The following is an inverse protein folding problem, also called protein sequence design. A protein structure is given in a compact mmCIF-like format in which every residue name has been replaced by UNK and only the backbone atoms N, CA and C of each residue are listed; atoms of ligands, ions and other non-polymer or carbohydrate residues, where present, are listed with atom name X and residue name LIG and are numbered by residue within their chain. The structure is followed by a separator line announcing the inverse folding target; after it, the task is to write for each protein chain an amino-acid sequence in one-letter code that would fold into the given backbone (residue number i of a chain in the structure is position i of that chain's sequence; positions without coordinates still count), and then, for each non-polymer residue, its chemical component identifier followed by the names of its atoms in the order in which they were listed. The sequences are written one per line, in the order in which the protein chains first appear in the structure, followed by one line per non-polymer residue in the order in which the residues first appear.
data_IF_360188757008
#
_entry.id   IF_360188757008
#
_cell.length_a   1.000
_cell.length_b   1.000
_cell.length_c   1.000
_cell.angle_alpha   90.00
_cell.angle_beta   90.00
_cell.angle_gamma   90.00
#
_symmetry.space_group_name_H-M   'P 1'
#
loop_
_entity.id
_entity.type
_entity.pdbx_description
1 polymer ?
#
# COMPACT_ATOMS: atom_id res chain seq x y z
N UNK A 1 -7.35 -28.60 -24.13
CA UNK A 1 -6.93 -28.81 -22.94
C UNK A 1 -6.45 -27.44 -22.29
N UNK A 2 -7.18 -26.71 -21.96
CA UNK A 2 -6.52 -25.06 -21.08
C UNK A 2 -6.15 -24.93 -20.08
N UNK A 3 -5.03 -24.56 -20.24
CA UNK A 3 -3.91 -24.33 -19.08
C UNK A 3 -4.39 -23.21 -17.94
N UNK A 4 -5.16 -23.78 -16.94
CA UNK A 4 -5.30 -22.00 -15.89
C UNK A 4 -4.13 -22.59 -15.69
N UNK A 5 -3.08 -21.11 -16.28
CA UNK A 5 -1.67 -20.64 -15.05
C UNK A 5 -2.39 -19.95 -14.23
N UNK A 6 -2.36 -20.52 -12.93
CA UNK A 6 -2.44 -20.16 -11.99
C UNK A 6 -1.40 -19.19 -11.52
N UNK A 7 -1.21 -17.91 -11.46
CA UNK A 7 -0.13 -17.17 -10.89
C UNK A 7 -0.07 -17.63 -9.56
N UNK A 8 1.19 -18.04 -9.04
CA UNK A 8 1.25 -18.36 -7.48
C UNK A 8 0.85 -16.90 -6.75
N UNK A 9 -0.29 -17.46 -5.76
CA UNK A 9 -0.72 -16.16 -5.13
C UNK A 9 0.37 -16.04 -4.35
N UNK A 10 0.84 -15.00 -3.31
CA UNK A 10 1.77 -14.84 -2.97
C UNK A 10 0.57 -14.64 -1.56
N UNK A 11 0.34 -15.89 -0.64
CA UNK A 11 -0.23 -15.71 0.63
C UNK A 11 0.35 -15.10 1.70
N UNK A 12 1.61 -14.58 1.95
CA UNK A 12 2.13 -13.86 2.58
C UNK A 12 1.28 -12.46 2.36
N UNK A 13 0.72 -12.04 1.44
CA UNK A 13 0.51 -10.49 1.19
C UNK A 13 -1.26 -10.59 1.63
N UNK A 14 -1.83 -11.68 2.04
CA UNK A 14 -3.29 -11.31 2.09
C UNK A 14 -3.77 -11.33 3.67
N UNK A 15 -3.93 -10.18 4.05
CA UNK A 15 -4.03 -9.66 5.49
C UNK A 15 -5.12 -8.53 5.38
N UNK A 16 -6.09 -9.07 6.34
CA UNK A 16 -7.65 -7.90 7.02
C UNK A 16 -6.52 -6.65 7.29
N UNK A 17 -7.12 -5.15 6.69
CA UNK A 17 -7.39 -4.31 7.70
C UNK A 17 -7.99 -4.02 8.96
N UNK A 18 -6.34 -4.09 10.29
CA UNK A 18 -6.75 -3.55 11.20
C UNK A 18 -7.48 -2.82 11.50
N UNK A 19 -8.80 -2.36 11.82
CA UNK A 19 -9.94 -1.44 12.15
C UNK A 19 -9.79 -0.99 13.79
N UNK A 20 -9.16 -2.24 14.27
CA UNK A 20 -8.94 -1.92 15.67
C UNK A 20 -7.22 -0.93 16.17
N UNK A 21 -6.62 -1.17 15.25
CA UNK A 21 -4.76 -0.44 15.45
C UNK A 21 -5.30 1.52 15.46
N UNK A 22 -5.11 1.76 16.82
CA UNK A 22 -4.75 3.62 16.92
C UNK A 22 -3.93 4.15 15.54
N UNK A 23 -5.08 4.89 15.34
CA UNK A 23 -4.69 5.82 14.55
C UNK A 23 -3.72 6.93 14.88
N UNK A 24 -2.31 6.68 14.38
CA UNK A 24 -1.19 7.42 14.63
C UNK A 24 -1.18 8.85 13.83
N UNK A 25 -0.28 9.92 14.07
CA UNK A 25 -0.06 11.13 12.98
C UNK A 25 -0.18 10.75 11.62
N UNK A 26 -0.52 11.46 10.96
CA UNK A 26 -0.13 11.88 9.67
C UNK A 26 0.97 12.20 9.77
N UNK A 27 1.83 11.16 8.93
CA UNK A 27 3.31 12.03 8.21
C UNK A 27 3.51 12.97 7.16
N UNK A 28 4.36 13.67 6.97
CA UNK A 28 4.87 14.40 5.51
C UNK A 28 5.36 13.84 4.60
N UNK A 29 4.91 12.52 4.27
CA UNK A 29 5.60 11.60 3.19
C UNK A 29 5.19 11.68 2.31
N UNK A 30 5.20 12.06 0.69
CA UNK A 30 4.18 11.95 -0.45
C UNK A 30 4.12 10.75 -0.51
N UNK A 31 3.08 10.26 -1.39
CA UNK A 31 3.20 9.11 -2.27
C UNK A 31 2.73 9.57 -3.68
N UNK A 32 3.41 9.02 -4.64
CA UNK A 32 3.07 9.41 -5.72
C UNK A 32 2.56 7.69 -6.39
N UNK A 33 1.64 7.96 -7.47
CA UNK A 33 1.05 7.27 -8.39
C UNK A 33 1.45 7.10 -9.46
N UNK A 34 2.35 6.99 -10.10
CA UNK A 34 2.85 6.88 -11.91
C UNK A 34 2.25 5.39 -12.23
N UNK A 35 1.21 5.63 -13.53
CA UNK A 35 0.25 4.64 -13.81
C UNK A 35 0.03 3.31 -12.70
N UNK A 36 0.98 2.59 -12.96
CA UNK A 36 0.90 0.67 -11.69
C UNK A 36 1.67 1.28 -10.74
N UNK A 37 3.26 2.21 -10.44
CA UNK A 37 3.65 2.14 -9.74
C UNK A 37 3.28 3.35 -8.89
N UNK A 38 3.37 2.77 -7.49
CA UNK A 38 3.48 3.48 -6.17
C UNK A 38 4.49 3.87 -5.51
N UNK A 39 4.94 4.77 -5.45
CA UNK A 39 6.63 5.35 -5.19
C UNK A 39 6.51 6.53 -4.22
N UNK A 40 7.62 6.44 -3.53
CA UNK A 40 7.16 7.17 -1.97
C UNK A 40 8.60 7.60 -1.61
N UNK A 41 9.25 8.33 -1.23
CA UNK A 41 10.13 8.56 -0.39
C UNK A 41 9.96 9.78 0.93
N UNK A 42 10.86 8.40 2.34
CA UNK A 42 10.85 9.26 3.63
C UNK A 42 11.69 10.30 3.43
N UNK A 43 10.83 11.66 3.58
CA UNK A 43 11.53 12.78 3.85
C UNK A 43 11.55 13.23 5.45
N UNK A 44 11.00 12.17 6.66
CA UNK A 44 11.19 12.23 7.77
C UNK A 44 12.31 11.88 8.22
N UNK A 45 12.57 12.25 9.49
CA UNK A 45 13.10 11.39 10.69
C UNK A 45 13.00 9.87 11.02
N UNK A 46 11.88 9.71 10.91
CA UNK A 46 11.18 8.22 10.97
C UNK A 46 11.72 7.03 10.62
N UNK A 47 11.99 6.41 11.51
CA UNK A 47 12.47 4.52 10.92
C UNK A 47 11.46 3.84 11.28
N UNK A 48 11.27 3.17 9.67
CA UNK A 48 9.77 2.06 9.75
C UNK A 48 10.54 0.79 9.63
N UNK A 49 10.49 -0.14 10.83
CA UNK A 49 11.10 -1.31 11.01
C UNK A 49 10.40 -2.11 9.87
N UNK A 50 9.85 -3.25 9.92
CA UNK A 50 9.03 -4.07 9.50
C UNK A 50 7.64 -3.82 9.74
N UNK A 51 6.59 -3.47 8.64
CA UNK A 51 5.48 -3.01 8.74
C UNK A 51 4.60 -3.59 7.65
N UNK A 52 3.55 -2.73 7.34
CA UNK A 52 2.45 -2.87 6.56
C UNK A 52 1.81 -1.77 5.81
N UNK A 53 1.85 -2.05 4.97
CA UNK A 53 1.48 -0.30 3.57
C UNK A 53 -0.07 -1.14 3.81
N UNK A 54 -0.83 0.24 3.69
CA UNK A 54 -2.01 -0.07 3.35
C UNK A 54 -2.66 0.84 2.46
N UNK A 55 -3.23 0.44 1.44
CA UNK A 55 -4.16 1.47 0.38
C UNK A 55 -5.71 0.91 1.09
N UNK A 56 -6.23 2.27 0.80
CA UNK A 56 -7.37 2.26 0.60
C UNK A 56 -8.03 1.32 1.48
N UNK A 57 -7.12 1.11 3.33
CA UNK A 57 -7.46 0.10 3.94
C UNK A 57 -8.13 -1.00 3.53
N UNK A 58 -7.77 -1.34 2.67
CA UNK A 58 -8.40 -2.78 1.90
C UNK A 58 -7.09 -3.63 1.53
N UNK A 59 -6.22 -3.17 0.79
CA UNK A 59 -4.95 -3.59 0.43
C UNK A 59 -4.27 -3.62 0.90
N UNK A 60 -3.06 -4.84 1.19
CA UNK A 60 -1.62 -4.86 2.59
C UNK A 60 -0.63 -5.55 1.82
N UNK A 61 0.58 -4.54 1.35
CA UNK A 61 1.89 -5.13 0.89
C UNK A 61 3.04 -4.90 2.20
N UNK A 62 3.42 -5.82 2.59
CA UNK A 62 4.55 -6.03 3.47
C UNK A 62 5.44 -4.90 3.21
N UNK A 63 6.08 -4.23 3.96
CA UNK A 63 7.09 -3.64 4.03
C UNK A 63 8.48 -3.97 5.07
N UNK A 64 9.78 -4.66 4.31
CA UNK A 64 10.62 -5.30 5.47
C UNK A 64 11.42 -4.51 6.08
N UNK A 65 11.64 -2.83 5.74
CA UNK A 65 11.84 -0.88 6.17
C UNK A 65 11.95 0.08 5.81
N UNK A 66 11.95 0.94 6.50
CA UNK A 66 11.93 1.97 5.20
C UNK A 66 12.74 3.15 6.46
N UNK A 67 14.03 3.51 5.72
CA UNK A 67 14.63 4.54 6.55
C UNK A 67 14.43 5.94 6.12
N UNK A 68 14.82 7.11 7.01
CA UNK A 68 14.99 8.28 6.31
C UNK A 68 15.42 8.55 4.98
N UNK A 69 15.21 9.35 4.22
CA UNK A 69 15.96 9.36 2.81
C UNK A 69 16.15 8.68 1.64
N UNK A 70 15.36 7.30 1.87
CA UNK A 70 15.14 6.15 1.34
C UNK A 70 14.05 6.00 0.55
N UNK A 71 13.75 5.92 -0.68
CA UNK A 71 12.48 5.43 -2.06
C UNK A 71 12.42 4.21 -2.04
N UNK A 72 11.34 4.01 -1.78
CA UNK A 72 10.70 2.75 -1.86
C UNK A 72 9.54 2.74 -3.33
N UNK A 73 9.83 1.99 -3.96
CA UNK A 73 8.66 1.42 -5.30
C UNK A 73 7.96 0.53 -5.20
N UNK A 74 6.77 0.18 -5.57
CA UNK A 74 6.11 -0.88 -5.40
C UNK A 74 4.98 -0.77 -6.60
N UNK A 75 4.98 -2.00 -7.21
CA UNK A 75 3.97 -2.63 -8.34
C UNK A 75 2.67 -2.38 -7.95
N UNK A 76 1.55 -1.62 -7.75
CA UNK A 76 0.35 -1.83 -7.49
C UNK A 76 -0.67 -3.43 -7.60
N UNK A 77 0.05 -3.95 -8.45
CA UNK A 77 -0.33 -5.78 -8.66
C UNK A 77 0.22 -6.26 -7.15
N UNK A 78 1.33 -5.97 -6.94
CA UNK A 78 1.88 -6.69 -5.49
C UNK A 78 0.66 -6.82 -4.37
N UNK A 79 -0.19 -5.38 -4.13
CA UNK A 79 -0.98 -5.39 -3.03
C UNK A 79 -2.00 -6.15 -3.13
N UNK A 80 -2.65 -6.84 -1.83
CA UNK A 80 -3.56 -7.78 -2.31
C UNK A 80 -5.00 -7.75 -1.19
N UNK A 81 -5.85 -8.08 -0.93
CA UNK A 81 -6.84 -7.78 -0.33
C UNK A 81 -7.15 -8.83 1.25
N UNK A 82 -7.99 -9.03 1.51
CA UNK A 82 -8.36 -10.14 2.56
C UNK A 82 -8.52 -11.80 1.72
N UNK A 83 -9.23 -11.29 0.37
CA UNK A 83 -9.92 -12.54 -0.37
C UNK A 83 -8.92 -12.77 -1.28
N UNK A 84 -7.67 -12.04 -1.36
CA UNK A 84 -6.18 -12.69 -2.54
C UNK A 84 -6.41 -11.68 -3.75
N UNK A 85 -7.42 -10.98 -3.54
CA UNK A 85 -7.81 -10.27 -4.56
C UNK A 85 -6.88 -9.23 -4.84
N UNK A 86 -5.94 -8.72 -5.82
CA UNK A 86 -4.89 -7.87 -6.32
C UNK A 86 -5.77 -6.85 -6.83
N UNK A 87 -4.96 -5.84 -6.32
CA UNK A 87 -5.31 -4.25 -6.54
C UNK A 87 -4.97 -3.64 -8.06
N UNK A 88 -6.11 -3.09 -8.24
CA UNK A 88 -6.29 -3.12 -9.89
C UNK A 88 -6.09 -1.94 -10.53
N UNK A 89 -4.18 -1.88 -10.78
CA UNK A 89 -3.91 -0.27 -11.35
C UNK A 89 -3.67 -0.01 -12.31
N UNK A 90 -4.55 -0.19 -13.10
CA UNK A 90 -4.68 -0.03 -14.55
C UNK A 90 -3.61 -0.53 -15.67
N UNK A 91 -3.83 -0.31 -16.90
CA UNK A 91 -2.83 -0.38 -18.17
C UNK A 91 -3.68 -0.44 -19.41
N UNK A 92 -3.27 -0.32 -20.31
CA UNK A 92 -3.28 0.17 -22.03
C UNK A 92 -4.40 -0.55 -22.55
N UNK A 93 -4.41 -1.86 -21.87
CA UNK A 93 -5.54 -3.31 -22.21
C UNK A 93 -6.25 -3.62 -21.37
N UNK A 94 -6.60 -2.43 -19.65
CA UNK A 94 -7.05 -3.24 -19.08
C UNK A 94 -8.78 -2.70 -19.53
N UNK A 95 -9.24 -3.59 -19.40
CA UNK A 95 -11.17 -2.90 -19.86
C UNK A 95 -11.62 -2.83 -18.55
N UNK A 96 -11.29 -2.64 -17.30
CA UNK A 96 -11.99 -2.12 -15.98
C UNK A 96 -11.14 -1.30 -15.34
N UNK A 97 -11.76 -0.14 -14.72
CA UNK A 97 -11.72 1.29 -14.48
C UNK A 97 -10.28 1.00 -13.37
N UNK A 98 -9.44 1.28 -13.59
CA UNK A 98 -8.21 1.41 -12.85
C UNK A 98 -9.02 2.31 -11.16
N UNK A 99 -8.39 1.40 -9.77
CA UNK A 99 -8.62 2.11 -8.58
C UNK A 99 -8.04 3.07 -8.13
N UNK A 100 -8.89 3.67 -7.89
CA UNK A 100 -7.98 5.67 -7.19
C UNK A 100 -7.12 5.03 -5.77
N UNK A 101 -5.84 5.60 -6.20
CA UNK A 101 -5.36 5.34 -4.59
C UNK A 101 -5.48 6.21 -3.99
N UNK A 102 -6.72 6.51 -3.05
CA UNK A 102 -6.90 7.79 -2.06
C UNK A 102 -6.33 7.83 -0.37
N UNK A 103 -6.37 6.73 0.39
CA UNK A 103 -5.54 6.51 1.20
C UNK A 103 -4.40 5.67 0.98
N UNK A 104 -3.34 5.64 1.82
CA UNK A 104 -1.97 5.43 1.92
C UNK A 104 -1.67 5.15 3.30
N UNK A 105 -1.31 4.24 4.45
CA UNK A 105 -1.07 4.12 5.82
C UNK A 105 0.14 2.82 5.68
N UNK A 106 0.84 3.25 6.62
CA UNK A 106 1.66 2.50 7.27
C UNK A 106 1.58 1.66 8.87
N UNK A 107 1.11 0.53 9.11
CA UNK A 107 0.99 0.02 10.26
C UNK A 107 2.40 -0.55 10.84
N UNK A 108 2.68 0.31 11.65
CA UNK A 108 4.32 0.25 12.14
C UNK A 108 3.84 -0.27 13.53
N UNK A 109 5.16 -0.53 14.35
CA UNK A 109 5.42 -0.45 15.85
C UNK A 109 5.82 0.64 16.54
N UNK A 110 4.70 1.43 16.93
CA UNK A 110 5.45 2.77 17.68
C UNK A 110 5.34 2.43 19.33
N UNK A 111 5.62 3.70 20.08
CA UNK A 111 6.07 4.19 21.21
C UNK A 111 5.06 3.09 22.13
N UNK A 112 3.90 3.42 21.71
CA UNK A 112 2.70 2.53 22.69
C UNK A 112 2.24 1.58 22.12
N UNK A 113 2.87 0.72 21.29
CA UNK A 113 2.34 -0.62 20.37
C UNK A 113 2.24 -0.10 19.16
N UNK A 114 1.61 -0.91 18.33
CA UNK A 114 0.89 -1.10 16.92
C UNK A 114 0.55 0.61 16.75
N UNK A 115 0.96 0.95 15.81
CA UNK A 115 -0.22 2.33 15.13
C UNK A 115 -0.46 2.30 13.38
N UNK A 116 -1.17 2.90 13.14
CA UNK A 116 -1.74 3.29 11.72
C UNK A 116 -1.00 4.94 11.37
N UNK A 117 -0.24 5.10 10.48
CA UNK A 117 0.59 6.32 10.44
C UNK A 117 -0.26 6.74 8.95
N UNK A 118 -0.43 7.46 8.99
CA UNK A 118 -1.09 8.46 7.67
C UNK A 118 -0.21 8.76 6.30
N UNK A 119 0.21 8.49 5.57
CA UNK A 119 1.23 9.15 4.52
C UNK A 119 -0.10 10.00 3.79
N UNK A 120 0.90 11.20 2.82
CA UNK A 120 0.04 12.27 1.80
C UNK A 120 0.12 11.80 0.53
N UNK A 121 -1.24 11.26 -0.21
CA UNK A 121 -1.27 11.13 -1.76
C UNK A 121 -1.11 11.99 -2.22
N UNK A 122 -0.39 12.12 -3.50
CA UNK A 122 -0.19 13.23 -4.44
C UNK A 122 -1.05 12.46 -5.53
N UNK A 123 -2.05 13.13 -6.30
CA UNK A 123 -2.69 12.57 -7.79
C UNK A 123 -3.14 11.35 -7.76
N UNK A 124 -3.75 11.06 -6.55
CA UNK A 124 -4.70 10.18 -5.93
C UNK A 124 -5.96 10.60 -6.44
N UNK A 125 -7.16 10.38 -7.07
CA UNK A 125 -8.06 11.20 -7.54
C UNK A 125 -9.23 10.42 -6.80
N UNK A 126 -9.52 11.16 -5.40
CA UNK A 126 -11.06 11.26 -5.08
C UNK A 126 -11.86 11.83 -6.04
N UNK A 127 -12.58 11.50 -6.23
CA UNK A 127 -13.60 12.50 -6.96
C UNK A 127 -14.52 13.19 -5.84
N UNK A 128 -15.07 14.42 -6.28
CA UNK A 128 -15.97 14.84 -4.70
C UNK A 128 -17.19 14.56 -4.92
#
# INVERSE_FOLDING_TARGET
MGGCTASKRDTANVRVYPQSTPRGATVDIQVFREGRTLSATNTTTRVFGESMLWVNKRFGHPLSGWKPGETVSFDLNTFYDEFGEQFRGGGFFARETPEDVVLVQVETDGAAGREMVGLVVVGGKARP
#
